data_IF_049524799907
#
_entry.id   IF_049524799907
#
_cell.length_a   1.000
_cell.length_b   1.000
_cell.length_c   1.000
_cell.angle_alpha   90.00
_cell.angle_beta   90.00
_cell.angle_gamma   90.00
#
_symmetry.space_group_name_H-M   'P 1'
#
loop_
_entity.id
_entity.type
_entity.pdbx_description
1 polymer ?
#
# COMPACT_ATOMS: atom_id res chain seq x y z
N UNK A 1 13.69 -24.45 14.12
CA UNK A 1 14.39 -23.74 14.22
C UNK A 1 13.99 -22.58 12.03
N UNK A 2 13.08 -21.36 12.17
CA UNK A 2 12.84 -20.68 11.11
C UNK A 2 13.90 -19.73 11.13
N UNK A 3 14.37 -20.30 9.69
CA UNK A 3 15.46 -19.84 8.88
C UNK A 3 15.02 -18.44 9.04
N UNK A 4 15.59 -17.04 9.84
CA UNK A 4 15.92 -15.71 9.42
C UNK A 4 15.79 -15.37 8.07
N UNK A 5 14.83 -14.79 7.10
CA UNK A 5 14.90 -14.61 5.95
C UNK A 5 16.14 -13.40 6.26
N UNK A 6 17.30 -13.85 5.33
CA UNK A 6 18.41 -12.41 5.25
C UNK A 6 17.61 -11.34 4.68
N UNK A 7 18.12 -10.31 4.99
CA UNK A 7 17.58 -8.68 4.19
C UNK A 7 18.36 -8.87 2.82
N UNK A 8 17.27 -8.11 1.89
CA UNK A 8 17.05 -8.49 0.31
C UNK A 8 18.08 -7.28 -0.05
N UNK A 9 18.24 -7.09 -0.90
CA UNK A 9 19.09 -5.89 -1.32
C UNK A 9 17.42 -5.02 -2.30
N UNK A 10 18.35 -3.91 -2.19
CA UNK A 10 17.02 -2.86 -2.76
C UNK A 10 16.44 -3.53 -4.26
N UNK A 11 17.32 -3.60 -4.89
CA UNK A 11 17.41 -3.69 -6.32
C UNK A 11 16.70 -5.15 -6.33
N UNK A 12 16.67 -6.63 -5.78
CA UNK A 12 16.18 -7.61 -5.62
C UNK A 12 14.47 -7.57 -4.96
N UNK A 13 14.39 -6.96 -3.92
CA UNK A 13 12.95 -6.49 -3.24
C UNK A 13 12.42 -5.74 -4.08
N UNK A 14 12.53 -4.59 -5.24
CA UNK A 14 12.31 -4.02 -6.19
C UNK A 14 11.58 -4.99 -7.13
N UNK A 15 12.75 -5.85 -7.86
CA UNK A 15 12.74 -6.81 -8.38
C UNK A 15 11.00 -7.51 -7.90
N UNK A 16 11.02 -8.34 -7.41
CA UNK A 16 9.91 -9.01 -6.45
C UNK A 16 8.44 -7.95 -6.65
N UNK A 17 8.49 -6.85 -6.18
CA UNK A 17 7.39 -6.68 -5.97
C UNK A 17 6.98 -6.14 -7.61
N UNK A 18 8.10 -6.12 -8.20
CA UNK A 18 7.03 -5.85 -10.28
C UNK A 18 6.72 -6.86 -10.67
N UNK A 19 7.77 -8.18 -10.14
CA UNK A 19 7.20 -9.58 -10.88
C UNK A 19 5.53 -10.01 -10.01
N UNK A 20 5.54 -9.91 -9.07
CA UNK A 20 4.44 -9.70 -8.40
C UNK A 20 3.08 -9.34 -8.91
N UNK A 21 3.23 -8.15 -9.07
CA UNK A 21 2.20 -7.11 -10.13
C UNK A 21 2.39 -7.79 -10.97
N UNK A 22 3.46 -8.04 -12.25
CA UNK A 22 3.34 -8.58 -13.41
C UNK A 22 2.30 -10.00 -13.76
N UNK A 23 2.60 -10.65 -12.78
CA UNK A 23 2.07 -11.76 -12.58
C UNK A 23 0.24 -12.18 -12.50
N UNK A 24 -0.03 -10.58 -12.37
CA UNK A 24 -1.59 -10.03 -12.48
C UNK A 24 -2.61 -10.45 -13.68
N UNK A 25 -1.34 -9.08 -14.56
CA UNK A 25 -1.30 -8.74 -15.92
C UNK A 25 -0.10 -8.91 -16.77
N UNK A 26 0.51 -10.32 -17.73
CA UNK A 26 1.61 -10.36 -17.79
C UNK A 26 1.65 -9.41 -19.46
N UNK A 27 0.94 -9.18 -19.42
CA UNK A 27 0.82 -8.49 -21.35
C UNK A 27 1.13 -7.05 -20.85
N UNK A 28 0.48 -6.64 -19.73
CA UNK A 28 0.61 -5.10 -19.14
C UNK A 28 2.25 -4.68 -18.68
N UNK A 29 2.79 -3.56 -19.24
CA UNK A 29 4.14 -3.23 -18.73
C UNK A 29 4.51 -3.10 -17.39
N UNK A 30 4.99 -3.83 -16.58
CA UNK A 30 5.19 -3.63 -14.84
C UNK A 30 6.22 -2.80 -14.56
N UNK A 31 6.91 -1.53 -14.25
CA UNK A 31 7.11 -1.22 -13.41
C UNK A 31 6.98 -0.26 -12.36
N UNK A 32 8.00 0.36 -11.40
CA UNK A 32 8.05 0.87 -10.27
C UNK A 32 8.10 1.97 -10.27
N UNK A 33 7.01 3.20 -10.06
CA UNK A 33 6.94 4.45 -10.60
C UNK A 33 7.90 5.04 -9.54
N UNK A 34 7.61 6.31 -8.90
CA UNK A 34 8.48 7.13 -7.76
C UNK A 34 8.54 5.58 -6.51
N UNK A 35 9.67 5.96 -6.43
CA UNK A 35 10.50 5.06 -5.34
C UNK A 35 11.31 6.15 -4.58
N UNK A 36 10.85 6.29 -3.06
CA UNK A 36 11.35 7.19 -2.54
C UNK A 36 13.16 6.03 -1.87
N UNK A 37 14.12 7.38 -0.89
CA UNK A 37 14.73 6.78 -0.36
C UNK A 37 14.30 6.73 0.76
N UNK A 38 14.45 5.07 1.45
CA UNK A 38 14.18 4.75 2.58
C UNK A 38 14.94 3.63 2.93
N UNK A 39 15.51 3.04 3.85
CA UNK A 39 16.16 2.37 4.80
C UNK A 39 15.33 0.69 4.84
N UNK A 40 14.19 1.06 4.72
CA UNK A 40 13.35 0.24 5.00
C UNK A 40 13.50 -1.22 3.96
N UNK A 41 14.02 -1.08 3.00
CA UNK A 41 13.23 -1.43 1.40
C UNK A 41 14.16 -2.60 2.04
N UNK A 42 13.81 -3.95 1.55
CA UNK A 42 14.53 -5.86 1.70
C UNK A 42 14.48 -5.71 2.81
N UNK A 43 14.34 -4.93 4.12
CA UNK A 43 14.28 -5.59 5.46
C UNK A 43 13.19 -6.62 5.72
N UNK A 44 13.63 -7.45 6.68
CA UNK A 44 13.14 -8.56 7.03
C UNK A 44 11.76 -8.28 8.72
N UNK A 45 11.84 -6.99 8.66
CA UNK A 45 10.97 -6.45 9.93
C UNK A 45 9.76 -6.61 9.46
N UNK A 46 8.76 -5.64 10.33
CA UNK A 46 7.57 -5.39 9.51
C UNK A 46 7.86 -3.83 8.33
N UNK A 47 7.93 -2.89 8.90
CA UNK A 47 8.64 -1.87 7.97
C UNK A 47 9.06 -2.46 6.97
N UNK A 48 10.45 -3.23 6.40
CA UNK A 48 10.49 -4.00 5.27
C UNK A 48 9.35 -4.37 4.57
N UNK A 49 8.47 -4.98 5.33
CA UNK A 49 7.07 -5.43 4.44
C UNK A 49 6.36 -5.04 4.42
N UNK A 50 5.83 -3.71 4.65
CA UNK A 50 5.13 -2.26 4.63
C UNK A 50 5.92 -1.92 3.38
N UNK A 51 7.31 -1.75 3.27
CA UNK A 51 7.86 -1.03 2.68
C UNK A 51 7.40 -2.65 0.82
N UNK A 52 7.44 -3.75 1.04
CA UNK A 52 7.40 -4.57 -0.31
C UNK A 52 5.93 -4.23 -0.75
N UNK A 53 4.97 -4.02 0.65
CA UNK A 53 3.47 -3.69 -0.41
C UNK A 53 3.44 -2.39 -0.92
N UNK A 54 4.16 -1.40 -0.24
CA UNK A 54 4.08 -0.06 -1.04
C UNK A 54 4.85 -0.22 -2.52
N UNK A 55 5.91 -0.95 -2.53
CA UNK A 55 6.86 -1.13 -3.78
C UNK A 55 5.45 -2.13 -4.58
N UNK A 56 5.12 -2.67 -4.55
CA UNK A 56 3.85 -3.85 -5.38
C UNK A 56 2.69 -2.63 -5.40
N UNK A 57 2.39 -1.86 -5.26
CA UNK A 57 1.33 -0.77 -5.29
C UNK A 57 1.51 -0.25 -6.13
N UNK A 58 2.84 0.75 -6.30
CA UNK A 58 3.34 1.80 -7.20
C UNK A 58 3.63 0.66 -8.59
N UNK A 59 3.81 -0.45 -8.64
CA UNK A 59 3.42 -1.40 -9.82
C UNK A 59 2.31 -1.35 -10.34
N UNK A 60 1.31 -1.76 -9.32
CA UNK A 60 -0.41 -1.89 -9.53
C UNK A 60 -0.66 -0.64 -10.20
N UNK A 61 -0.34 0.55 -9.80
CA UNK A 61 -0.51 2.11 -10.19
C UNK A 61 -0.25 2.21 -11.40
N UNK A 62 1.20 2.12 -11.56
CA UNK A 62 1.85 2.15 -13.11
C UNK A 62 1.29 1.26 -13.95
N UNK A 63 0.92 0.21 -13.43
CA UNK A 63 0.30 -0.69 -14.54
C UNK A 63 -0.76 -0.24 -15.34
N UNK A 64 -1.96 0.33 -14.25
CA UNK A 64 -3.35 0.69 -14.72
C UNK A 64 -3.03 1.84 -15.54
N UNK A 65 -1.93 2.83 -15.28
CA UNK A 65 -1.37 3.77 -16.61
C UNK A 65 -1.83 3.28 -17.67
N UNK A 66 -0.55 1.84 -17.90
CA UNK A 66 -0.54 1.43 -19.33
C UNK A 66 -1.86 1.17 -19.99
N UNK A 67 -3.11 0.74 -19.09
CA UNK A 67 -4.07 0.37 -19.92
C UNK A 67 -4.53 1.50 -20.34
N UNK A 68 -6.17 1.17 -21.41
CA UNK A 68 -6.64 1.98 -21.92
C UNK A 68 -8.21 1.43 -21.75
N UNK A 69 -9.10 2.46 -21.95
CA UNK A 69 -10.73 2.17 -21.75
C UNK A 69 -11.23 2.18 -20.71
N UNK A 70 -12.10 1.25 -20.82
CA UNK A 70 -12.58 0.07 -19.70
C UNK A 70 -11.76 -1.68 -20.26
N UNK A 71 -11.29 -1.65 -20.32
CA UNK A 71 -10.36 -2.87 -20.21
C UNK A 71 -10.51 -3.98 -19.53
N UNK A 72 -10.62 -5.24 -19.51
CA UNK A 72 -10.22 -6.21 -18.57
C UNK A 72 -9.33 -6.08 -17.74
N UNK A 73 -8.35 -5.87 -18.56
CA UNK A 73 -6.69 -5.66 -17.90
C UNK A 73 -7.11 -4.21 -16.53
N UNK A 74 -7.91 -3.11 -16.85
CA UNK A 74 -7.61 -2.21 -16.42
C UNK A 74 -8.27 -2.77 -15.04
N UNK A 75 -9.72 -3.39 -15.31
CA UNK A 75 -10.75 -3.75 -14.48
C UNK A 75 -9.86 -4.42 -13.03
N UNK A 76 -8.95 -5.47 -13.94
CA UNK A 76 -8.57 -6.31 -12.92
C UNK A 76 -7.50 -6.11 -12.24
N UNK A 77 -6.83 -4.88 -12.41
CA UNK A 77 -5.73 -4.44 -11.84
C UNK A 77 -6.26 -3.58 -11.22
N UNK A 78 -7.41 -2.59 -11.26
CA UNK A 78 -7.90 -1.72 -10.43
C UNK A 78 -8.53 -2.62 -8.88
N UNK A 79 -9.31 -3.61 -9.83
CA UNK A 79 -9.94 -4.72 -8.26
C UNK A 79 -8.83 -4.97 -7.68
N UNK A 80 -7.71 -5.66 -8.04
CA UNK A 80 -6.62 -6.15 -6.75
C UNK A 80 -5.86 -4.68 -6.04
N UNK A 81 -6.07 -3.50 -6.83
CA UNK A 81 -5.59 -2.05 -6.38
C UNK A 81 -6.13 -1.96 -4.78
N UNK A 82 -7.65 -1.91 -5.18
CA UNK A 82 -8.60 -1.61 -4.06
C UNK A 82 -8.60 -2.70 -3.30
N UNK A 83 -8.30 -4.25 -3.43
CA UNK A 83 -8.09 -4.91 -2.55
C UNK A 83 -7.28 -4.66 -1.41
N UNK A 84 -6.19 -4.69 -2.45
CA UNK A 84 -4.61 -4.72 -2.04
C UNK A 84 -4.44 -3.14 -0.44
N UNK A 85 -4.67 -2.64 -1.27
CA UNK A 85 -4.93 -1.13 -0.64
C UNK A 85 -5.29 -0.65 0.68
N UNK A 86 -7.01 -1.64 0.62
CA UNK A 86 -8.08 -1.73 2.06
C UNK A 86 -7.24 -2.39 2.96
N UNK A 87 -6.77 -3.65 2.41
CA UNK A 87 -6.40 -4.62 3.31
C UNK A 87 -4.79 -4.32 4.12
N UNK A 88 -3.67 -3.35 3.42
CA UNK A 88 -2.72 -3.09 3.84
C UNK A 88 -2.87 -1.79 5.00
N UNK A 89 -3.98 -0.86 4.63
CA UNK A 89 -4.42 0.16 5.32
C UNK A 89 -4.79 -0.36 6.93
N UNK A 90 -5.74 -1.00 6.90
CA UNK A 90 -6.63 -1.91 7.50
C UNK A 90 -5.84 -2.80 8.33
N UNK A 91 -4.97 -3.52 8.36
CA UNK A 91 -4.01 -4.51 8.68
C UNK A 91 -2.51 -3.36 9.31
N UNK A 92 -2.15 -2.70 8.37
CA UNK A 92 -1.03 -1.29 9.01
C UNK A 92 -1.74 -0.72 10.51
N UNK A 93 -3.04 -0.04 10.60
CA UNK A 93 -3.85 -0.08 11.74
C UNK A 93 -3.69 -0.24 13.20
N UNK A 94 -3.62 -2.21 12.83
CA UNK A 94 -4.11 -3.10 13.91
C UNK A 94 -2.78 -3.09 14.18
N UNK A 95 -1.29 -3.14 13.28
CA UNK A 95 0.10 -3.59 13.65
C UNK A 95 0.75 -2.71 14.35
N UNK A 96 0.78 -1.79 13.30
CA UNK A 96 1.77 -0.44 13.49
C UNK A 96 1.12 0.32 14.34
N UNK A 97 -0.56 1.09 13.78
CA UNK A 97 -0.39 2.19 14.38
C UNK A 97 -1.28 2.11 15.83
N UNK A 98 -1.85 1.35 16.07
CA UNK A 98 -2.20 0.56 17.34
C UNK A 98 -1.65 0.66 18.53
N UNK A 99 0.14 0.24 18.20
CA UNK A 99 0.99 0.03 18.95
C UNK A 99 1.64 1.46 19.43
N UNK A 100 1.72 2.36 17.77
CA UNK A 100 2.71 3.58 18.46
C UNK A 100 1.44 4.92 18.93
N UNK A 101 0.62 4.27 18.82
CA UNK A 101 -0.69 5.29 19.25
C UNK A 101 -0.41 5.81 20.98
N UNK A 102 0.24 4.66 21.69
CA UNK A 102 0.49 5.15 23.13
C UNK A 102 1.35 5.90 23.29
N UNK A 103 2.39 6.15 22.48
CA UNK A 103 3.12 7.03 22.88
C UNK A 103 3.28 8.44 22.21
N UNK A 104 2.60 9.42 23.12
CA UNK A 104 2.21 10.84 22.67
C UNK A 104 3.51 11.42 21.68
N UNK A 105 4.37 11.24 21.92
CA UNK A 105 5.57 11.74 20.10
C UNK A 105 5.04 11.42 18.83
N UNK A 106 4.76 10.51 18.73
CA UNK A 106 3.93 9.42 17.22
C UNK A 106 2.77 9.48 17.25
N UNK A 107 2.06 10.36 18.38
CA UNK A 107 -0.05 10.22 18.04
C UNK A 107 0.05 10.61 17.40
N UNK A 108 0.51 12.28 16.82
CA UNK A 108 0.26 12.75 15.73
C UNK A 108 0.23 11.97 14.19
N UNK A 109 1.24 11.32 13.87
CA UNK A 109 1.89 10.69 12.70
C UNK A 109 0.30 9.71 12.31
N UNK A 110 0.26 8.45 13.98
CA UNK A 110 -1.02 7.59 13.61
C UNK A 110 -2.00 8.32 13.15
N UNK A 111 -2.85 9.67 13.65
CA UNK A 111 -3.78 10.25 13.59
C UNK A 111 -3.53 10.53 12.33
N UNK A 112 -2.51 11.15 11.80
CA UNK A 112 -2.74 11.21 10.22
C UNK A 112 -2.25 10.47 9.04
N UNK A 113 -2.13 9.18 9.32
CA UNK A 113 -2.01 8.04 8.40
C UNK A 113 -3.10 7.82 8.14
N UNK A 114 -3.85 6.99 9.77
CA UNK A 114 -5.38 6.83 9.84
C UNK A 114 -6.09 7.88 8.87
N UNK A 115 -6.51 9.01 9.31
CA UNK A 115 -7.04 10.10 8.46
C UNK A 115 -6.56 9.66 7.15
N UNK A 116 -5.46 9.74 6.28
CA UNK A 116 -5.50 9.69 5.11
C UNK A 116 -5.48 8.36 4.02
N UNK A 117 -5.73 7.08 5.13
CA UNK A 117 -6.08 6.12 4.93
C UNK A 117 -7.51 6.07 4.20
N UNK A 118 -8.22 6.71 5.40
CA UNK A 118 -9.71 6.81 5.11
C UNK A 118 -9.87 7.47 4.05
N UNK A 119 -9.18 9.34 3.66
CA UNK A 119 -9.77 9.95 2.23
C UNK A 119 -9.44 8.93 0.97
N UNK A 120 -8.15 7.96 0.97
CA UNK A 120 -8.06 6.64 0.36
C UNK A 120 -8.78 5.93 -0.55
N UNK A 121 -9.42 5.66 0.46
CA UNK A 121 -10.31 4.44 0.63
C UNK A 121 -11.73 5.05 -0.07
N UNK A 122 -12.01 6.67 0.60
CA UNK A 122 -13.07 7.26 -0.19
C UNK A 122 -13.13 7.56 -1.92
N UNK A 123 -11.57 7.95 -2.46
CA UNK A 123 -11.51 7.92 -3.36
C UNK A 123 -11.25 6.76 -4.27
N UNK A 124 -11.02 5.30 -3.83
CA UNK A 124 -11.02 4.32 -4.50
C UNK A 124 -12.71 4.06 -4.63
N UNK A 125 -13.66 4.27 -3.99
CA UNK A 125 -15.06 4.30 -3.88
C UNK A 125 -15.54 5.00 -5.07
N UNK A 126 -14.94 6.07 -4.64
CA UNK A 126 -15.46 7.19 -6.24
C UNK A 126 -15.03 6.51 -7.43
N UNK A 127 -13.59 6.08 -7.80
CA UNK A 127 -13.36 5.44 -8.48
C UNK A 127 -14.11 4.41 -9.37
N UNK A 128 -14.32 3.78 -8.21
CA UNK A 128 -15.61 2.44 -8.65
C UNK A 128 -16.80 2.28 -9.11
N UNK A 129 -17.12 3.47 -8.44
CA UNK A 129 -18.50 4.19 -8.55
C UNK A 129 -18.86 4.95 -10.58
N UNK A 130 -17.68 5.06 -10.94
CA UNK A 130 -17.09 5.26 -12.18
C UNK A 130 -16.91 4.69 -13.82
N UNK A 131 -17.55 5.03 -14.83
CA UNK A 131 -16.98 4.84 -15.84
C UNK A 131 -15.46 5.24 -16.24
N UNK A 132 -15.09 3.47 -16.18
CA UNK A 132 -13.36 3.38 -16.51
C UNK A 132 -13.06 3.71 -17.68
N UNK A 133 -13.66 4.27 -18.43
CA UNK A 133 -13.65 4.24 -20.00
C UNK A 133 -13.43 6.12 -20.06
N UNK A 134 -14.49 6.71 -18.91
CA UNK A 134 -13.93 8.15 -19.28
C UNK A 134 -12.44 8.49 -19.03
N UNK A 135 -12.81 10.25 -19.67
CA UNK A 135 -11.74 10.54 -19.44
C UNK A 135 -11.47 11.55 -17.73
N UNK A 136 -13.02 11.47 -17.60
CA UNK A 136 -13.01 12.06 -15.68
C UNK A 136 -12.08 10.80 -15.14
N UNK A 137 -12.75 9.77 -15.37
CA UNK A 137 -11.61 8.78 -14.57
C UNK A 137 -10.31 8.45 -14.47
N UNK A 138 -9.69 8.85 -15.33
CA UNK A 138 -8.23 8.93 -16.00
C UNK A 138 -7.98 10.16 -14.69
N UNK A 139 -8.36 11.79 -14.71
CA UNK A 139 -8.35 12.41 -14.18
C UNK A 139 -8.30 12.35 -12.33
N UNK A 140 -9.74 11.37 -12.06
CA UNK A 140 -9.35 11.12 -10.59
C UNK A 140 -8.50 9.92 -10.27
N UNK A 141 -8.40 9.29 -11.15
CA UNK A 141 -7.44 8.16 -10.84
C UNK A 141 -5.73 8.86 -10.95
N UNK A 142 -5.44 9.48 -11.38
CA UNK A 142 -4.54 10.70 -11.16
C UNK A 142 -4.29 10.83 -9.45
N UNK A 143 -5.43 12.01 -9.36
CA UNK A 143 -5.63 12.05 -8.02
C UNK A 143 -5.15 11.57 -7.31
N UNK A 144 -6.15 10.01 -7.24
CA UNK A 144 -5.61 8.76 -6.22
C UNK A 144 -4.03 8.49 -6.19
N UNK A 145 -3.69 8.06 -7.47
CA UNK A 145 -1.98 8.31 -7.65
C UNK A 145 -1.51 9.21 -6.71
N UNK A 146 -1.99 9.86 -7.00
CA UNK A 146 -1.20 11.35 -6.39
C UNK A 146 -0.84 11.33 -4.45
N UNK A 147 -1.97 11.11 -3.87
CA UNK A 147 -2.30 11.19 -2.81
C UNK A 147 -1.50 9.92 -2.44
N UNK A 148 -2.31 8.93 -2.83
CA UNK A 148 -1.63 7.54 -1.96
C UNK A 148 0.34 7.43 -2.34
N UNK A 149 0.56 8.20 -3.38
CA UNK A 149 2.34 8.07 -3.56
C UNK A 149 3.05 9.13 -2.74
N UNK A 150 2.17 10.13 -1.91
CA UNK A 150 2.64 11.42 -0.80
C UNK A 150 2.11 10.66 0.23
N UNK A 151 1.23 9.97 0.41
CA UNK A 151 0.87 9.36 2.01
C UNK A 151 2.08 8.18 2.39
N UNK A 152 2.22 7.08 1.48
CA UNK A 152 3.55 5.92 1.33
C UNK A 152 4.74 6.42 1.31
N UNK A 153 4.92 7.99 1.35
CA UNK A 153 6.34 8.92 1.11
C UNK A 153 6.59 8.88 2.55
N UNK A 154 6.07 9.79 3.48
CA UNK A 154 6.16 10.36 4.55
C UNK A 154 6.05 8.97 5.57
N UNK A 155 5.02 7.86 4.90
CA UNK A 155 5.35 6.86 5.98
C UNK A 155 6.86 6.44 5.81
N UNK A 156 6.94 6.00 4.59
CA UNK A 156 8.40 5.40 4.51
C UNK A 156 9.79 6.31 4.73
N UNK A 157 9.61 7.66 4.94
CA UNK A 157 10.97 8.49 5.17
C UNK A 157 11.00 9.37 6.59
N UNK A 158 9.84 9.48 7.33
CA UNK A 158 9.56 10.07 8.24
C UNK A 158 9.01 9.17 9.66
N UNK A 159 7.62 8.66 9.26
CA UNK A 159 6.29 8.40 9.95
C UNK A 159 7.66 7.08 10.31
N UNK A 160 7.63 5.81 9.68
CA UNK A 160 8.26 4.42 10.12
C UNK A 160 9.25 5.00 11.04
N UNK A 161 10.05 6.14 10.26
CA UNK A 161 11.84 6.08 11.22
C UNK A 161 11.56 6.39 12.25
N UNK A 162 10.39 7.59 12.92
CA UNK A 162 10.11 8.35 14.23
C UNK A 162 9.18 7.03 15.07
N UNK A 163 8.60 6.03 13.91
CA UNK A 163 8.26 4.97 15.01
C UNK A 163 8.96 3.55 15.57
N UNK A 164 10.22 3.25 14.18
CA UNK A 164 11.34 2.79 14.71
C UNK A 164 11.78 2.34 15.84
N UNK A 165 12.37 4.29 16.09
CA UNK A 165 12.98 4.26 17.59
C UNK A 165 12.68 3.88 18.84
N UNK A 166 10.87 3.69 19.07
CA UNK A 166 10.39 3.53 20.02
C UNK A 166 10.20 1.69 19.98
N UNK A 167 10.92 1.01 19.13
CA UNK A 167 10.22 -0.12 19.01
C UNK A 167 11.35 -1.49 19.17
N UNK A 168 11.28 -2.26 19.89
CA UNK A 168 12.18 -3.20 20.39
C UNK A 168 12.01 -4.40 19.30
N UNK A 169 13.19 -5.61 19.03
CA UNK A 169 13.12 -6.35 18.30
C UNK A 169 11.79 -7.07 18.25
N UNK A 170 11.52 -7.54 19.80
CA UNK A 170 10.47 -8.53 19.87
C UNK A 170 8.76 -7.76 19.69
N UNK A 171 8.68 -6.17 19.35
CA UNK A 171 8.06 -5.53 18.88
C UNK A 171 7.46 -5.67 17.77
N UNK A 172 8.93 -5.27 17.01
CA UNK A 172 8.94 -5.35 15.20
C UNK A 172 8.34 -7.13 14.95
N UNK A 173 8.88 -7.92 15.66
CA UNK A 173 8.14 -9.40 15.35
C UNK A 173 6.94 -9.86 15.25
N UNK A 174 6.27 -9.13 16.81
CA UNK A 174 4.88 -8.90 17.11
C UNK A 174 4.60 -8.74 15.57
N UNK A 175 4.61 -6.95 15.31
CA UNK A 175 4.21 -6.39 14.18
C UNK A 175 3.80 -6.94 13.23
N UNK A 176 5.13 -7.41 12.50
CA UNK A 176 4.96 -8.25 11.68
C UNK A 176 4.11 -9.48 11.48
N UNK A 177 4.07 -10.41 12.61
CA UNK A 177 3.03 -11.41 12.89
C UNK A 177 1.73 -11.37 12.51
N UNK A 178 1.11 -9.88 13.38
CA UNK A 178 -0.03 -9.15 13.26
C UNK A 178 -0.05 -8.72 11.81
N UNK A 179 0.52 -8.05 11.10
CA UNK A 179 -0.02 -7.52 9.86
C UNK A 179 0.08 -8.68 8.72
N UNK A 180 0.98 -9.56 8.72
CA UNK A 180 0.64 -10.63 7.99
C UNK A 180 -0.92 -11.77 8.23
N UNK A 181 -1.04 -11.62 9.63
CA UNK A 181 -2.69 -12.49 9.56
C UNK A 181 -3.45 -11.78 9.64
N UNK A 182 -3.43 -10.44 9.84
CA UNK A 182 -4.73 -9.40 9.37
C UNK A 182 -4.62 -8.53 8.15
N UNK A 183 -3.65 -8.54 6.96
CA UNK A 183 -3.64 -8.19 5.94
C UNK A 183 -4.46 -9.46 4.97
N UNK A 184 -4.37 -10.87 5.08
CA UNK A 184 -4.80 -11.85 4.48
C UNK A 184 -6.13 -11.94 4.97
N UNK A 185 -6.66 -11.82 5.79
CA UNK A 185 -8.14 -11.67 6.51
C UNK A 185 -8.48 -10.19 5.65
N UNK A 186 -8.43 -9.07 5.91
CA UNK A 186 -8.71 -8.12 5.32
C UNK A 186 -8.76 -8.30 4.09
N UNK A 187 -7.95 -8.71 2.93
CA UNK A 187 -8.40 -9.07 2.15
C UNK A 187 -8.89 -9.59 1.03
N UNK A 188 -9.52 -10.83 1.88
CA UNK A 188 -9.90 -12.02 1.47
C UNK A 188 -11.41 -11.30 2.23
N UNK A 189 -11.45 -10.49 3.01
CA UNK A 189 -13.19 -9.67 3.58
C UNK A 189 -13.55 -8.56 2.69
N UNK A 190 -12.48 -8.06 1.76
CA UNK A 190 -12.11 -7.07 1.48
C UNK A 190 -13.38 -6.60 0.01
N UNK A 191 -14.39 -5.64 0.74
CA UNK A 191 -15.55 -5.42 -0.76
C UNK A 191 -15.01 -4.20 -1.04
N UNK A 192 -15.28 -4.16 -2.55
CA UNK A 192 -15.25 -2.82 -3.85
C UNK A 192 -16.75 -1.98 -3.35
N UNK A 193 -16.42 -1.31 -2.54
CA UNK A 193 -17.93 0.05 -2.32
C UNK A 193 -17.55 0.69 -4.02
N UNK A 194 -18.91 1.38 -4.01
CA UNK A 194 -19.27 2.23 -5.15
C UNK A 194 -20.02 3.45 -4.31
N UNK A 195 -19.76 4.17 -4.23
CA UNK A 195 -20.25 5.35 -3.73
C UNK A 195 -18.99 6.33 -4.40
N UNK A 196 -20.26 7.27 -5.49
CA UNK A 196 -20.05 8.55 -5.88
C UNK A 196 -19.73 9.90 -4.60
N UNK A 197 -18.50 10.45 -4.28
CA UNK A 197 -18.15 11.50 -3.42
C UNK A 197 -18.37 12.97 -3.91
N UNK A 198 -19.38 13.15 -3.74
CA UNK A 198 -20.28 14.17 -4.26
C UNK A 198 -19.13 15.55 -3.28
N UNK A 199 -18.80 16.35 -4.17
CA UNK A 199 -17.77 17.59 -3.94
C UNK A 199 -19.11 18.50 -3.45
#
# INVERSE_FOLDING_TARGET
>A
MAQANSRMTDAQAKASAVAKAKALAPDIPARLGSTPKTTFRGDPDVFGRLVEDHDRHRALLAMIEETQGASEQRQKLFEELVRELKAHAAAEEQALWSSVLRDPQTTDFARHAIAEHKEIDDMLADLAARDMSSPGWLRRFAGLKAEYLHHIREEEQEQFVAAEEQLSDSDLRHMRSVFERRKKAEKASAEIERKIKLS
#
